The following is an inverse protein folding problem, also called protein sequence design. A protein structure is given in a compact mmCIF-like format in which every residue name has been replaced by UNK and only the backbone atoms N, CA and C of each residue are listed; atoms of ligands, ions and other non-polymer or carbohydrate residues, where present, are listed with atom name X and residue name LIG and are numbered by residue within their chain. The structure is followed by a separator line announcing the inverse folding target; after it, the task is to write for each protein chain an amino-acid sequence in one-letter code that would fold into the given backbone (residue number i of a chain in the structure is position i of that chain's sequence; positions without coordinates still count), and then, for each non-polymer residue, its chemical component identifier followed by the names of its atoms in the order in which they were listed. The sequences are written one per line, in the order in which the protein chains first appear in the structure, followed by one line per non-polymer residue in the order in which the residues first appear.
data_IF_296313163889
#
_entry.id   IF_296313163889
#
_cell.length_a   1.000
_cell.length_b   1.000
_cell.length_c   1.000
_cell.angle_alpha   90.00
_cell.angle_beta   90.00
_cell.angle_gamma   90.00
#
_symmetry.space_group_name_H-M   'P 1'
#
loop_
_entity.id
_entity.type
_entity.pdbx_description
1 polymer ?
#
# COMPACT_ATOMS: atom_id res chain seq x y z
N UNK A 1 16.33 -5.87 11.80
CA UNK A 1 14.69 -4.71 10.41
C UNK A 1 15.52 -3.78 10.74
N UNK A 2 16.22 -2.89 9.80
CA UNK A 2 15.68 -1.19 10.38
C UNK A 2 14.79 -1.02 9.44
N UNK A 3 14.47 0.42 9.34
CA UNK A 3 13.41 0.97 8.87
C UNK A 3 13.43 0.95 7.08
N UNK A 4 14.56 1.01 7.11
CA UNK A 4 15.20 1.42 5.23
C UNK A 4 14.84 -0.63 4.43
N UNK A 5 15.46 -1.57 5.62
CA UNK A 5 15.17 -2.81 4.56
C UNK A 5 13.32 -3.03 4.96
N UNK A 6 11.92 -2.45 5.85
CA UNK A 6 10.85 -2.71 5.29
C UNK A 6 10.74 -1.89 4.56
N UNK A 7 10.78 -0.44 4.26
CA UNK A 7 10.93 0.67 3.00
C UNK A 7 11.16 -0.45 1.72
N UNK A 8 12.42 -0.91 1.35
CA UNK A 8 12.78 -1.71 0.39
C UNK A 8 11.71 -3.01 0.08
N UNK A 9 11.79 -3.36 0.92
CA UNK A 9 10.80 -4.78 0.91
C UNK A 9 9.19 -4.52 0.76
N UNK A 10 8.53 -3.71 1.35
CA UNK A 10 7.53 -2.77 1.06
C UNK A 10 7.30 -2.19 -0.53
N UNK A 11 8.29 -1.64 -0.85
CA UNK A 11 8.61 -1.36 -2.22
C UNK A 11 8.48 -2.56 -3.56
N UNK A 12 8.94 -3.33 -3.21
CA UNK A 12 9.26 -4.06 -4.12
C UNK A 12 7.69 -4.81 -4.44
N UNK A 13 7.17 -4.97 -3.13
CA UNK A 13 5.64 -5.85 -3.57
C UNK A 13 4.82 -4.30 -4.00
N UNK A 14 4.78 -3.36 -3.72
CA UNK A 14 3.81 -2.00 -4.36
C UNK A 14 4.50 -2.28 -5.79
N UNK A 15 5.62 -2.78 -6.02
CA UNK A 15 5.77 -2.20 -7.64
C UNK A 15 5.47 -3.38 -8.19
N UNK A 16 5.23 -4.52 -8.01
CA UNK A 16 4.58 -5.82 -8.35
C UNK A 16 3.25 -5.79 -8.57
N UNK A 17 2.46 -4.65 -7.70
CA UNK A 17 1.15 -4.59 -7.44
C UNK A 17 0.68 -3.11 -8.34
N UNK A 18 1.65 -2.35 -8.85
CA UNK A 18 1.40 -1.15 -9.88
C UNK A 18 0.97 -1.50 -10.79
N UNK A 19 1.08 -2.60 -11.54
CA UNK A 19 0.68 -2.73 -13.04
C UNK A 19 -0.89 -3.31 -12.72
N UNK A 20 -1.30 -3.79 -11.26
CA UNK A 20 -2.76 -4.62 -11.54
C UNK A 20 -3.47 -3.11 -10.85
N UNK A 21 -2.92 -2.36 -9.96
CA UNK A 21 -3.70 -0.87 -9.61
C UNK A 21 -3.84 0.03 -10.39
N UNK A 22 -2.91 0.05 -11.61
CA UNK A 22 -3.16 1.15 -12.69
C UNK A 22 -4.19 0.54 -13.42
N UNK A 23 -4.46 -0.62 -13.65
CA UNK A 23 -5.40 -1.71 -14.21
C UNK A 23 -6.68 -1.45 -13.70
N UNK A 24 -6.70 -1.34 -12.73
CA UNK A 24 -8.20 -0.56 -12.07
C UNK A 24 -8.40 0.71 -11.79
N UNK A 25 -7.15 1.74 -12.25
CA UNK A 25 -7.33 2.89 -12.52
C UNK A 25 -7.43 3.90 -11.48
N UNK A 26 -6.33 2.74 -10.36
CA UNK A 26 -5.49 3.16 -9.25
C UNK A 26 -4.23 3.49 -8.91
N UNK A 27 -3.41 4.02 -8.44
CA UNK A 27 -1.95 3.89 -7.87
C UNK A 27 -1.60 3.76 -6.51
N UNK A 28 -0.41 4.24 -6.02
CA UNK A 28 -0.20 3.90 -5.06
C UNK A 28 1.16 4.37 -4.33
N UNK A 29 1.61 5.21 -3.33
CA UNK A 29 3.09 5.46 -3.33
C UNK A 29 3.37 5.68 -1.59
N UNK A 30 4.42 5.05 -1.26
CA UNK A 30 4.67 4.53 -0.13
C UNK A 30 5.28 5.83 0.16
N UNK A 31 4.77 6.52 1.48
CA UNK A 31 4.81 7.85 2.10
C UNK A 31 6.24 7.52 3.32
N UNK A 32 5.53 6.75 3.93
CA UNK A 32 6.40 6.48 5.02
C UNK A 32 6.24 4.81 5.93
N UNK A 33 7.48 4.47 6.44
CA UNK A 33 6.60 3.31 7.78
C UNK A 33 7.91 3.08 8.99
N UNK A 34 6.99 3.62 9.90
CA UNK A 34 7.27 3.63 11.43
C UNK A 34 6.28 2.41 12.31
N UNK A 35 7.58 1.71 12.85
CA UNK A 35 6.88 0.77 13.75
C UNK A 35 5.87 -0.18 13.57
N UNK A 36 6.42 -0.57 12.24
CA UNK A 36 5.49 -1.64 11.48
C UNK A 36 4.18 -0.97 11.12
N UNK A 37 3.61 0.54 10.96
CA UNK A 37 2.90 1.15 10.60
C UNK A 37 3.54 1.54 9.19
N UNK A 38 2.68 1.07 8.07
CA UNK A 38 2.60 2.05 7.12
C UNK A 38 1.93 2.76 5.84
N UNK A 39 2.97 3.90 5.83
CA UNK A 39 2.00 4.64 5.52
C UNK A 39 2.03 4.92 4.23
N UNK A 40 0.79 4.95 3.41
CA UNK A 40 0.47 4.73 1.83
C UNK A 40 -0.24 6.17 1.14
N UNK A 41 0.03 6.70 0.24
CA UNK A 41 -1.04 7.27 -0.29
C UNK A 41 -1.42 6.88 -1.58
N UNK A 42 -2.95 7.14 -1.51
CA UNK A 42 -3.56 6.00 -2.67
C UNK A 42 -3.67 7.06 -3.78
N UNK A 43 -3.36 7.04 -5.13
CA UNK A 43 -3.41 7.97 -6.35
C UNK A 43 -4.16 7.05 -7.41
N UNK A 44 -5.47 7.82 -7.64
CA UNK A 44 -6.71 7.22 -8.66
C UNK A 44 -7.40 6.11 -7.35
N UNK A 45 -8.33 5.34 -8.91
CA UNK A 45 -9.60 5.05 -8.13
C UNK A 45 -10.40 5.98 -7.90
N UNK A 46 -10.91 6.57 -8.95
CA UNK A 46 -12.15 7.34 -8.71
C UNK A 46 -12.69 8.14 -7.78
N UNK A 47 -12.11 8.92 -7.53
CA UNK A 47 -12.24 10.61 -6.38
C UNK A 47 -13.84 10.59 -6.30
N UNK A 48 -14.85 9.88 -6.80
CA UNK A 48 -16.60 9.80 -6.86
C UNK A 48 -16.73 8.61 -6.13
N UNK A 49 -15.70 7.69 -6.24
CA UNK A 49 -16.85 5.90 -5.07
C UNK A 49 -16.24 5.68 -4.46
N UNK A 50 -16.48 6.47 -2.94
CA UNK A 50 -15.93 5.98 -2.06
C UNK A 50 -15.64 4.08 -1.44
N UNK A 51 -16.82 3.25 -2.13
CA UNK A 51 -16.55 1.92 -2.29
C UNK A 51 -15.05 1.14 -3.04
N UNK A 52 -14.83 1.50 -4.15
CA UNK A 52 -13.53 1.04 -4.66
C UNK A 52 -12.51 1.92 -4.15
N UNK A 53 -12.03 2.86 -2.86
CA UNK A 53 -11.04 2.84 -2.41
C UNK A 53 -10.62 1.92 -1.25
N UNK A 54 -12.14 1.52 -0.39
CA UNK A 54 -12.28 0.31 0.65
C UNK A 54 -11.65 -0.44 -0.09
N UNK A 55 -12.01 -1.28 -0.99
CA UNK A 55 -11.42 -2.76 -2.02
C UNK A 55 -10.53 -2.73 -2.21
N UNK A 56 -9.92 -1.91 -3.07
CA UNK A 56 -7.91 -1.52 -2.87
C UNK A 56 -7.40 -1.48 -1.82
N UNK A 57 -7.34 -0.59 -0.87
CA UNK A 57 -6.57 -0.93 0.43
C UNK A 57 -6.94 -2.06 0.75
N UNK A 58 -7.72 -2.27 1.17
CA UNK A 58 -7.50 -3.75 1.63
C UNK A 58 -7.38 -4.69 0.76
N UNK A 59 -6.89 -4.88 -0.34
CA UNK A 59 -5.99 -5.68 -0.88
C UNK A 59 -4.67 -5.39 -0.93
N UNK A 60 -4.29 -4.29 -0.79
CA UNK A 60 -2.73 -3.56 -0.50
C UNK A 60 -2.47 -4.16 0.41
N UNK A 61 -3.12 -3.93 2.09
CA UNK A 61 -2.86 -4.60 3.22
C UNK A 61 -2.84 -5.57 3.70
N UNK A 62 -3.60 -6.76 2.72
CA UNK A 62 -3.53 -7.87 3.22
C UNK A 62 -2.03 -8.29 2.40
N UNK A 63 -1.73 -7.87 0.77
CA UNK A 63 -0.77 -8.15 0.32
C UNK A 63 0.67 -8.16 1.40
N UNK A 64 0.66 -6.73 1.72
CA UNK A 64 2.08 -6.14 2.67
C UNK A 64 2.19 -6.97 4.15
N UNK A 65 0.68 -7.32 4.82
CA UNK A 65 0.50 -8.27 6.02
C UNK A 65 1.08 -9.81 5.46
N UNK A 66 1.07 -10.32 4.41
CA UNK A 66 1.28 -11.89 4.24
C UNK A 66 2.97 -11.59 3.69
N UNK A 67 3.27 -10.50 2.22
CA UNK A 67 4.39 -10.56 1.99
C UNK A 67 5.67 -10.05 3.21
N UNK A 68 5.21 -9.14 3.82
CA UNK A 68 6.39 -8.23 4.39
C UNK A 68 6.18 -8.72 6.14
N UNK A 69 6.57 -9.39 6.49
CA UNK A 69 7.05 -9.93 7.93
C UNK A 69 7.27 -8.67 8.86
N UNK A 70 6.28 -8.21 9.30
CA UNK A 70 6.46 -6.88 10.73
C UNK A 70 5.84 -5.93 10.33
N UNK A 71 4.86 -5.77 9.62
CA UNK A 71 3.96 -4.69 9.15
C UNK A 71 2.29 -5.28 10.36
N UNK A 72 1.80 -4.30 10.95
CA UNK A 72 0.86 -4.32 11.65
C UNK A 72 -0.25 -3.82 11.37
N UNK A 73 -0.06 -2.77 10.10
CA UNK A 73 -1.34 -1.91 9.99
C UNK A 73 -0.92 -1.03 8.69
N UNK A 74 -1.55 -1.02 7.77
CA UNK A 74 -1.42 0.02 6.82
C UNK A 74 -2.32 1.50 6.91
N UNK A 75 -1.91 2.45 7.17
CA UNK A 75 -2.81 3.90 6.81
C UNK A 75 -2.62 4.37 6.06
N UNK A 76 -3.64 4.86 5.56
CA UNK A 76 -3.67 5.63 3.67
C UNK A 76 -3.95 7.31 4.28
N UNK A 77 -3.05 7.65 4.05
CA UNK A 77 -2.62 9.04 3.93
C UNK A 77 -3.16 9.86 2.66
N UNK A 78 -3.97 10.81 3.07
CA UNK A 78 -4.40 11.44 1.89
C UNK A 78 -3.72 12.77 1.10
#
# INVERSE_FOLDING_TARGET
MTEVEMQDSVQEVLDKLRPFLLRDGGDCELVDVEDGIVKLRLLGACGTCPSSTITLKAGIERALLEEVPGVVEVEQVF
#
